data_IF_453125177981
#
_entry.id   IF_453125177981
#
_cell.length_a   1.000
_cell.length_b   1.000
_cell.length_c   1.000
_cell.angle_alpha   90.00
_cell.angle_beta   90.00
_cell.angle_gamma   90.00
#
_symmetry.space_group_name_H-M   'P 1'
#
loop_
_entity.id
_entity.type
_entity.pdbx_description
1 polymer ?
#
# COMPACT_ATOMS: atom_id res chain seq x y z
N UNK A 1 0.81 44.18 9.02
CA UNK A 1 -0.51 43.77 7.82
C UNK A 1 0.31 43.45 6.87
N UNK A 2 0.17 42.38 6.49
CA UNK A 2 0.49 41.85 5.30
C UNK A 2 0.09 40.43 4.83
N UNK A 3 -0.94 40.35 4.40
CA UNK A 3 -1.64 39.38 3.94
C UNK A 3 -0.65 38.49 3.33
N UNK A 4 -0.37 37.24 3.81
CA UNK A 4 -0.02 35.78 3.20
C UNK A 4 -1.04 35.41 2.24
N UNK A 5 -0.86 35.47 1.07
CA UNK A 5 -1.19 34.86 -0.24
C UNK A 5 -0.97 33.89 -0.64
N UNK A 6 -1.84 32.92 0.23
CA UNK A 6 -1.89 30.91 -0.39
C UNK A 6 -1.94 31.17 -1.78
N UNK A 7 -1.02 30.83 -2.62
CA UNK A 7 -1.03 30.48 -3.76
C UNK A 7 -1.40 28.46 -3.72
N UNK A 8 -2.53 29.05 -4.53
CA UNK A 8 -3.06 26.95 -4.64
C UNK A 8 -2.53 27.12 -5.91
N UNK A 9 -0.97 25.73 -5.49
CA UNK A 9 -0.41 24.78 -6.77
C UNK A 9 -1.20 24.08 -6.77
N UNK A 10 -2.32 23.97 -8.27
CA UNK A 10 -3.13 23.05 -8.77
C UNK A 10 -1.85 21.51 -8.97
N UNK A 11 -3.26 20.54 -8.51
CA UNK A 11 -2.60 18.89 -8.84
C UNK A 11 -1.99 19.01 -10.16
N UNK A 12 -0.30 18.60 -10.61
CA UNK A 12 0.12 18.13 -11.67
C UNK A 12 -0.79 16.78 -12.31
N UNK A 13 -1.16 16.73 -13.36
CA UNK A 13 -1.02 15.11 -14.25
C UNK A 13 -0.53 14.98 -14.80
N UNK A 14 0.70 13.94 -15.23
CA UNK A 14 1.94 13.80 -15.62
C UNK A 14 1.79 12.31 -16.20
N UNK A 15 1.31 12.28 -18.13
CA UNK A 15 1.07 11.37 -18.77
C UNK A 15 2.33 10.42 -18.44
N UNK A 16 2.53 8.79 -18.07
CA UNK A 16 3.35 7.92 -17.97
C UNK A 16 3.25 7.54 -19.44
N UNK A 17 4.20 7.55 -20.49
CA UNK A 17 4.97 7.36 -21.54
C UNK A 17 4.77 5.98 -21.72
N UNK A 18 4.63 4.94 -22.10
CA UNK A 18 5.47 3.30 -22.07
C UNK A 18 6.66 3.49 -23.28
N UNK A 19 7.57 3.37 -23.02
CA UNK A 19 8.79 2.96 -23.58
C UNK A 19 8.87 2.24 -24.59
N UNK A 20 8.61 2.51 -26.28
CA UNK A 20 7.92 2.11 -27.17
C UNK A 20 9.83 1.06 -27.59
N UNK A 21 9.28 -0.39 -28.09
CA UNK A 21 10.90 -1.11 -28.57
C UNK A 21 11.04 -0.27 -29.81
N UNK A 22 12.34 0.14 -30.16
CA UNK A 22 12.91 0.99 -31.54
C UNK A 22 12.18 0.27 -32.50
N UNK A 23 12.20 1.30 -33.59
CA UNK A 23 11.88 0.69 -35.15
C UNK A 23 13.10 -0.17 -36.11
N UNK A 24 12.96 -1.45 -35.79
CA UNK A 24 13.42 -1.69 -36.91
C UNK A 24 13.08 -2.14 -38.61
N UNK A 25 13.07 -1.39 -39.47
CA UNK A 25 12.81 -1.61 -40.83
C UNK A 25 13.64 -2.60 -41.46
N UNK A 26 12.98 -3.56 -41.98
CA UNK A 26 13.97 -4.49 -43.33
C UNK A 26 13.09 -5.37 -43.32
N UNK A 27 12.44 -5.32 -44.79
CA UNK A 27 12.42 -6.41 -45.69
C UNK A 27 11.72 -7.51 -45.81
N UNK A 28 10.58 -7.54 -47.24
CA UNK A 28 9.61 -8.70 -46.70
C UNK A 28 10.74 -10.17 -47.57
N UNK A 29 10.36 -11.21 -47.41
CA UNK A 29 9.78 -12.01 -48.88
C UNK A 29 9.71 -13.30 -48.36
N UNK A 30 8.19 -14.07 -48.62
CA UNK A 30 7.30 -14.78 -48.46
C UNK A 30 7.39 -16.04 -48.07
N UNK A 31 6.55 -16.99 -47.46
CA UNK A 31 5.72 -18.37 -47.67
C UNK A 31 5.52 -19.11 -46.45
N UNK A 32 3.68 -19.45 -46.32
CA UNK A 32 3.57 -20.31 -45.31
C UNK A 32 3.42 -21.51 -45.75
N UNK A 33 3.06 -22.67 -45.18
CA UNK A 33 2.44 -22.58 -43.91
C UNK A 33 3.43 -23.54 -43.08
N UNK A 34 2.80 -23.67 -41.80
CA UNK A 34 3.33 -25.22 -40.35
C UNK A 34 2.43 -24.16 -39.22
N UNK A 35 1.86 -24.83 -39.22
CA UNK A 35 0.90 -24.82 -37.06
C UNK A 35 2.09 -24.66 -36.57
N UNK A 36 2.01 -23.28 -35.86
CA UNK A 36 2.90 -22.90 -35.08
C UNK A 36 1.90 -22.48 -33.84
N UNK A 37 2.01 -23.32 -32.44
CA UNK A 37 0.93 -23.03 -31.17
C UNK A 37 1.78 -21.73 -30.73
N UNK A 38 0.43 -20.46 -30.27
CA UNK A 38 0.62 -19.51 -30.21
C UNK A 38 1.40 -19.36 -28.84
N UNK A 39 2.09 -19.11 -28.14
CA UNK A 39 2.33 -19.06 -26.29
C UNK A 39 1.88 -18.08 -25.48
N UNK A 40 0.20 -17.61 -26.18
CA UNK A 40 -0.43 -17.14 -25.23
C UNK A 40 -1.53 -18.07 -24.48
N UNK A 41 -0.44 -18.85 -23.59
CA UNK A 41 -1.55 -19.51 -22.56
C UNK A 41 -2.32 -18.47 -21.42
N UNK A 42 -3.45 -19.10 -22.05
CA UNK A 42 -4.74 -18.59 -21.86
C UNK A 42 -4.79 -17.96 -20.34
N UNK A 43 -4.46 -16.89 -19.54
CA UNK A 43 -4.42 -16.59 -18.24
C UNK A 43 -5.96 -17.18 -17.85
N UNK A 44 -5.45 -17.91 -16.79
CA UNK A 44 -7.02 -18.30 -15.73
C UNK A 44 -7.01 -16.99 -14.68
N UNK A 45 -8.36 -16.03 -14.79
CA UNK A 45 -9.02 -15.18 -14.62
C UNK A 45 -8.34 -15.52 -13.01
N UNK A 46 -8.01 -14.44 -12.71
CA UNK A 46 -7.52 -14.43 -10.90
C UNK A 46 -6.00 -14.84 -10.71
N UNK A 47 -5.20 -15.33 -10.90
CA UNK A 47 -3.64 -15.05 -10.63
C UNK A 47 -2.58 -14.61 -11.70
N UNK A 48 -1.83 -13.71 -11.37
CA UNK A 48 -1.10 -13.37 -12.03
C UNK A 48 0.55 -14.66 -12.34
N UNK A 49 1.47 -14.35 -13.19
CA UNK A 49 1.96 -14.93 -13.55
C UNK A 49 3.21 -15.28 -12.19
N UNK A 50 3.66 -16.63 -12.10
CA UNK A 50 4.74 -16.46 -11.13
C UNK A 50 6.16 -15.67 -11.32
N UNK A 51 6.26 -14.54 -10.34
CA UNK A 51 7.50 -14.06 -10.08
C UNK A 51 8.04 -14.53 -9.10
N UNK A 52 9.71 -13.78 -9.75
CA UNK A 52 11.16 -13.85 -8.22
C UNK A 52 10.25 -13.65 -6.97
N UNK A 53 9.49 -12.41 -6.71
CA UNK A 53 9.39 -11.96 -5.17
C UNK A 53 7.73 -13.01 -4.70
N UNK A 54 7.10 -13.70 -5.66
CA UNK A 54 6.32 -14.95 -4.89
C UNK A 54 7.27 -15.90 -4.36
N UNK A 55 8.63 -16.37 -4.70
CA UNK A 55 9.51 -17.21 -4.26
C UNK A 55 9.71 -17.07 -2.98
N UNK A 56 10.29 -17.96 -2.11
CA UNK A 56 11.44 -17.88 -1.28
C UNK A 56 12.54 -17.89 -2.11
N UNK A 57 13.81 -18.30 -1.57
CA UNK A 57 14.98 -18.36 -2.10
C UNK A 57 15.48 -19.58 -2.67
N UNK A 58 15.20 -20.97 -2.16
CA UNK A 58 15.36 -22.36 -2.84
C UNK A 58 14.21 -22.16 -3.88
N UNK A 59 13.11 -22.05 -3.36
CA UNK A 59 12.32 -21.64 -4.84
C UNK A 59 12.43 -21.16 -6.03
N UNK A 60 13.33 -19.72 -5.84
CA UNK A 60 13.91 -18.77 -7.25
C UNK A 60 15.03 -20.13 -7.73
N UNK A 61 15.83 -20.84 -7.06
CA UNK A 61 16.74 -21.50 -7.50
C UNK A 61 16.46 -22.93 -8.46
N UNK A 62 15.33 -23.52 -7.53
CA UNK A 62 14.68 -24.95 -8.44
C UNK A 62 14.11 -24.14 -9.46
N UNK A 63 13.45 -22.95 -9.53
CA UNK A 63 12.93 -21.89 -10.81
C UNK A 63 14.35 -21.79 -11.64
N UNK A 64 15.36 -20.93 -11.30
CA UNK A 64 15.79 -20.85 -12.77
C UNK A 64 16.82 -22.36 -13.00
N UNK A 65 17.19 -23.74 -11.95
CA UNK A 65 17.36 -24.87 -12.10
C UNK A 65 15.95 -25.12 -13.44
N UNK A 66 15.04 -25.63 -13.30
CA UNK A 66 14.14 -25.84 -13.87
C UNK A 66 13.76 -25.25 -15.69
N UNK A 67 14.51 -24.24 -15.73
CA UNK A 67 14.82 -23.29 -16.88
C UNK A 67 16.33 -23.75 -17.46
N UNK A 68 17.29 -24.84 -17.02
CA UNK A 68 18.55 -24.92 -17.49
C UNK A 68 19.77 -24.17 -17.00
N UNK A 69 19.26 -23.11 -15.92
CA UNK A 69 20.53 -22.33 -15.31
C UNK A 69 20.76 -23.02 -14.11
N UNK A 70 22.16 -22.70 -13.97
CA UNK A 70 22.44 -22.84 -12.51
C UNK A 70 21.69 -21.98 -11.18
N UNK A 71 21.75 -22.87 -10.35
CA UNK A 71 20.80 -22.03 -8.80
C UNK A 71 20.76 -20.57 -8.65
N UNK A 72 22.46 -19.97 -8.90
CA UNK A 72 23.06 -19.67 -8.07
C UNK A 72 22.49 -17.82 -9.24
N UNK A 73 21.98 -18.19 -10.73
CA UNK A 73 21.71 -17.39 -11.05
C UNK A 73 20.39 -16.27 -10.64
N UNK A 74 19.55 -17.12 -10.30
CA UNK A 74 18.72 -16.81 -9.24
C UNK A 74 18.91 -15.58 -8.12
N UNK A 75 19.82 -15.51 -8.07
CA UNK A 75 20.62 -14.84 -6.53
C UNK A 75 21.18 -13.66 -7.12
N UNK A 76 21.67 -13.88 -8.38
CA UNK A 76 21.82 -12.77 -9.23
C UNK A 76 21.09 -11.95 -9.90
N UNK A 77 19.95 -12.80 -10.13
CA UNK A 77 18.81 -11.53 -10.59
C UNK A 77 17.88 -11.14 -9.55
N UNK A 78 17.96 -11.49 -8.57
CA UNK A 78 17.57 -11.14 -7.29
C UNK A 78 17.90 -10.07 -6.69
N UNK A 79 19.51 -9.90 -6.71
CA UNK A 79 20.60 -8.67 -6.78
C UNK A 79 19.89 -7.36 -7.00
N UNK A 80 19.48 -7.33 -8.65
CA UNK A 80 19.46 -6.72 -9.26
C UNK A 80 17.67 -6.61 -8.67
N UNK A 81 16.65 -7.17 -8.91
CA UNK A 81 15.87 -6.59 -8.66
C UNK A 81 15.27 -5.84 -6.80
N UNK A 82 16.01 -6.86 -6.28
CA UNK A 82 16.21 -6.10 -4.67
C UNK A 82 16.67 -4.98 -4.75
N UNK A 83 18.26 -5.58 -4.90
CA UNK A 83 19.22 -4.77 -4.51
C UNK A 83 19.60 -3.36 -5.25
N UNK A 84 19.72 -3.94 -6.33
CA UNK A 84 19.80 -2.50 -7.33
C UNK A 84 18.76 -1.73 -7.70
N UNK A 85 17.27 -2.24 -7.55
CA UNK A 85 15.98 -1.90 -8.29
C UNK A 85 15.99 -1.73 -9.58
N UNK A 86 16.09 -2.46 -10.17
CA UNK A 86 15.93 -2.80 -11.77
C UNK A 86 15.26 -3.99 -12.01
N UNK A 87 14.57 -4.09 -13.09
CA UNK A 87 13.91 -5.58 -13.48
C UNK A 87 14.06 -5.21 -15.31
N UNK A 88 15.21 -4.37 -15.91
CA UNK A 88 15.96 -4.25 -17.13
C UNK A 88 16.86 -4.99 -17.41
N UNK A 89 16.73 -6.47 -18.18
CA UNK A 89 17.87 -7.44 -18.81
C UNK A 89 19.12 -6.69 -19.05
N UNK A 90 19.08 -5.73 -19.22
CA UNK A 90 19.99 -4.80 -20.10
C UNK A 90 20.97 -4.23 -19.11
N UNK A 91 20.60 -3.89 -17.81
CA UNK A 91 21.71 -3.99 -16.94
C UNK A 91 22.37 -4.81 -15.86
N UNK A 92 21.79 -6.15 -16.24
CA UNK A 92 21.96 -7.52 -15.71
C UNK A 92 23.75 -7.74 -16.24
N UNK A 93 24.33 -7.36 -15.79
CA UNK A 93 25.31 -7.22 -16.69
C UNK A 93 26.68 -7.71 -15.82
N UNK A 94 26.47 -9.03 -15.12
CA UNK A 94 26.84 -10.07 -14.02
C UNK A 94 25.94 -11.37 -14.53
N UNK A 95 24.91 -11.31 -15.34
CA UNK A 95 24.17 -12.30 -15.76
C UNK A 95 24.67 -12.91 -17.58
N UNK A 96 25.00 -13.94 -17.50
CA UNK A 96 25.26 -13.99 -18.82
C UNK A 96 24.12 -13.72 -20.07
N UNK A 97 24.48 -13.09 -21.08
CA UNK A 97 23.68 -12.51 -22.06
C UNK A 97 22.22 -13.60 -22.64
N UNK A 98 22.86 -14.59 -22.76
CA UNK A 98 21.77 -16.17 -23.13
C UNK A 98 21.05 -16.22 -22.05
N UNK A 99 21.35 -15.99 -21.08
CA UNK A 99 20.36 -16.35 -19.44
C UNK A 99 19.55 -15.84 -19.06
N UNK A 100 20.39 -13.87 -19.33
CA UNK A 100 19.54 -12.93 -19.15
C UNK A 100 18.08 -12.71 -19.16
N UNK A 101 17.69 -12.74 -20.60
CA UNK A 101 16.56 -12.56 -21.07
C UNK A 101 15.55 -13.75 -20.73
N UNK A 102 16.37 -14.77 -20.68
CA UNK A 102 15.32 -16.05 -20.23
C UNK A 102 14.75 -16.04 -18.95
N UNK A 103 16.16 -15.84 -17.81
CA UNK A 103 15.44 -15.88 -16.71
C UNK A 103 14.58 -14.13 -15.94
N UNK A 104 15.09 -13.74 -16.68
CA UNK A 104 13.97 -11.64 -16.60
C UNK A 104 12.65 -12.72 -17.35
N UNK A 105 12.52 -13.11 -18.60
CA UNK A 105 10.88 -13.04 -18.81
C UNK A 105 10.51 -14.02 -17.60
N UNK A 106 10.99 -15.28 -17.45
CA UNK A 106 10.25 -16.22 -16.63
C UNK A 106 9.88 -16.21 -15.60
N UNK A 107 11.10 -15.36 -14.65
CA UNK A 107 10.93 -14.61 -13.16
C UNK A 107 11.06 -13.17 -12.72
N UNK A 108 11.18 -12.58 -13.89
CA UNK A 108 10.22 -11.13 -13.32
C UNK A 108 8.97 -10.20 -14.71
N UNK A 109 8.43 -11.30 -14.57
CA UNK A 109 6.89 -11.14 -15.52
C UNK A 109 6.78 -9.26 -15.20
N UNK A 110 6.17 -8.58 -16.09
CA UNK A 110 5.34 -7.06 -15.77
C UNK A 110 4.71 -7.72 -14.97
N UNK A 111 4.02 -7.53 -13.48
CA UNK A 111 2.77 -7.67 -13.02
C UNK A 111 1.86 -6.33 -13.36
N UNK A 112 2.66 -5.13 -13.08
CA UNK A 112 1.99 -3.80 -12.75
C UNK A 112 2.04 -2.79 -13.86
N UNK A 113 1.20 -2.20 -14.61
CA UNK A 113 1.69 -1.05 -15.29
C UNK A 113 1.22 0.11 -14.97
N UNK A 114 2.33 1.16 -14.44
CA UNK A 114 1.74 2.71 -13.88
C UNK A 114 1.28 3.17 -15.13
N UNK A 115 -0.32 3.19 -15.23
CA UNK A 115 -1.31 3.67 -16.08
C UNK A 115 -1.22 5.19 -15.93
N UNK A 116 -0.73 5.35 -14.47
CA UNK A 116 -0.95 7.11 -14.09
C UNK A 116 -0.65 7.92 -12.86
N UNK A 117 0.18 8.61 -12.72
CA UNK A 117 0.97 9.38 -11.70
C UNK A 117 0.02 10.69 -11.33
N UNK A 118 -0.04 10.59 -10.51
CA UNK A 118 -0.78 12.26 -9.99
C UNK A 118 0.50 12.81 -8.52
N UNK A 119 0.82 14.27 -8.61
CA UNK A 119 1.67 14.07 -7.50
C UNK A 119 1.03 15.48 -6.82
N UNK A 120 1.22 16.05 -5.45
CA UNK A 120 0.96 17.35 -5.18
C UNK A 120 1.94 17.44 -3.77
N UNK A 121 1.76 18.33 -2.89
CA UNK A 121 2.70 18.67 -1.87
C UNK A 121 4.42 18.98 -2.37
N UNK A 122 4.03 19.61 -3.56
CA UNK A 122 5.31 20.49 -4.51
C UNK A 122 6.05 18.92 -4.89
N UNK A 123 5.34 17.96 -5.31
CA UNK A 123 5.68 16.69 -6.03
C UNK A 123 6.29 15.42 -4.86
N UNK A 124 6.40 15.96 -3.74
CA UNK A 124 6.90 15.13 -2.72
C UNK A 124 6.01 13.83 -2.24
N UNK A 125 4.40 14.15 -2.66
CA UNK A 125 3.60 12.84 -2.31
C UNK A 125 3.76 12.54 -3.87
N UNK A 126 3.15 11.24 -4.45
CA UNK A 126 2.74 10.83 -5.62
C UNK A 126 1.92 9.09 -5.58
N UNK A 127 0.97 9.79 -6.08
CA UNK A 127 0.01 8.61 -6.28
C UNK A 127 -0.15 7.72 -7.70
N UNK A 128 0.11 7.18 -7.73
CA UNK A 128 0.10 5.85 -8.86
C UNK A 128 -0.47 5.06 -8.85
N UNK A 129 -1.51 4.92 -9.94
CA UNK A 129 -2.34 4.08 -10.38
C UNK A 129 -1.71 3.08 -11.29
N UNK A 130 -2.20 1.90 -10.80
CA UNK A 130 -1.57 0.49 -11.73
C UNK A 130 -2.33 -0.06 -12.08
N UNK A 131 -2.12 -0.71 -12.92
CA UNK A 131 -3.63 -1.79 -14.13
C UNK A 131 -2.33 -3.31 -14.08
N UNK A 132 -3.42 -4.17 -13.25
CA UNK A 132 -3.08 -5.56 -13.15
C UNK A 132 -2.74 -6.24 -14.55
N UNK A 133 -1.94 -7.61 -14.59
CA UNK A 133 -2.55 -8.09 -15.94
C UNK A 133 -3.91 -8.63 -16.16
N UNK A 134 -4.47 -8.69 -15.01
CA UNK A 134 -6.25 -9.32 -15.77
C UNK A 134 -6.58 -7.79 -15.67
N UNK A 135 -6.65 -6.65 -15.89
CA UNK A 135 -7.50 -5.47 -15.74
C UNK A 135 -7.54 -4.70 -14.59
N UNK A 136 -7.39 -5.65 -13.51
CA UNK A 136 -8.01 -5.01 -12.03
C UNK A 136 -6.83 -3.86 -11.79
N UNK A 137 -7.37 -2.59 -11.13
CA UNK A 137 -7.12 -1.63 -10.73
C UNK A 137 -6.62 -1.54 -9.52
N UNK A 138 -5.55 -1.13 -8.91
CA UNK A 138 -4.84 -0.88 -7.68
C UNK A 138 -4.28 0.87 -7.38
N UNK A 139 -4.37 1.16 -6.25
CA UNK A 139 -3.12 2.26 -5.88
C UNK A 139 -2.15 2.47 -5.26
N UNK A 140 -0.59 3.17 -4.93
CA UNK A 140 -0.36 2.87 -4.22
C UNK A 140 0.62 4.40 -4.04
N UNK A 141 0.77 5.36 -3.00
CA UNK A 141 1.42 6.63 -2.58
C UNK A 141 2.95 6.59 -1.80
N UNK A 142 3.34 7.15 -2.67
CA UNK A 142 4.88 7.64 -2.33
C UNK A 142 4.95 9.26 -1.43
N UNK A 143 4.88 9.14 -0.11
CA UNK A 143 5.13 10.34 0.73
C UNK A 143 7.03 10.29 1.18
N UNK A 144 7.16 11.43 0.85
CA UNK A 144 8.91 12.02 1.18
C UNK A 144 8.61 13.15 1.93
N UNK A 145 8.77 13.19 3.46
CA UNK A 145 9.49 13.73 4.26
C UNK A 145 10.74 14.33 4.63
N UNK A 146 10.79 15.14 5.52
CA UNK A 146 12.59 15.39 5.86
C UNK A 146 12.89 14.57 6.37
N UNK A 147 13.83 13.71 6.03
CA UNK A 147 14.69 12.57 6.67
C UNK A 147 13.89 11.20 6.12
N UNK A 148 12.79 10.83 5.73
CA UNK A 148 12.19 9.82 5.70
C UNK A 148 11.33 9.67 4.27
N UNK A 149 11.17 8.87 4.19
CA UNK A 149 10.37 8.11 2.95
C UNK A 149 9.48 7.03 3.24
N UNK A 150 7.88 7.24 3.42
CA UNK A 150 6.78 6.28 3.22
C UNK A 150 6.48 5.88 1.93
N UNK A 151 5.78 4.30 1.94
CA UNK A 151 4.86 4.20 0.82
C UNK A 151 4.14 3.11 1.57
N UNK A 152 2.84 3.89 0.93
CA UNK A 152 1.56 3.19 1.44
C UNK A 152 1.36 2.29 -0.01
N UNK A 153 0.87 1.04 0.51
CA UNK A 153 0.82 -0.20 -0.75
C UNK A 153 -0.80 -0.40 -0.27
N UNK A 154 -1.18 -0.90 -1.81
CA UNK A 154 -2.55 -1.93 -1.95
C UNK A 154 -2.46 -3.24 -1.67
N UNK A 155 -2.92 -3.98 -1.05
CA UNK A 155 -3.10 -5.62 -0.86
C UNK A 155 -3.86 -5.82 -1.57
N UNK A 156 -5.01 -5.76 -1.81
CA UNK A 156 -6.29 -6.34 -2.79
C UNK A 156 -6.53 -4.79 -4.10
N UNK A 157 -6.74 -5.84 -4.92
CA UNK A 157 -8.02 -4.39 -5.94
C UNK A 157 -9.13 -4.61 -4.96
N UNK A 158 -9.76 -3.39 -4.44
CA UNK A 158 -10.70 -3.31 -3.86
C UNK A 158 -10.65 -3.89 -2.78
N UNK A 159 -11.80 -4.17 -1.51
CA UNK A 159 -12.05 -3.96 -0.40
C UNK A 159 -13.45 -5.05 0.07
N UNK A 160 -13.31 -6.04 0.46
CA UNK A 160 -14.60 -6.49 1.20
C UNK A 160 -15.20 -6.65 2.60
N UNK A 161 -14.31 -5.50 3.52
CA UNK A 161 -14.55 -5.30 4.56
C UNK A 161 -16.14 -4.25 4.73
N UNK A 162 -16.67 -3.73 3.51
CA UNK A 162 -17.71 -2.72 3.67
C UNK A 162 -18.10 -1.59 4.48
N UNK A 163 -16.34 -0.84 4.90
CA UNK A 163 -16.55 -0.04 5.59
C UNK A 163 -17.04 1.62 4.98
N UNK A 164 -18.02 2.06 5.14
CA UNK A 164 -19.35 2.84 4.39
C UNK A 164 -18.11 4.49 4.51
N UNK A 165 -17.62 4.64 5.08
CA UNK A 165 -16.60 5.93 4.99
C UNK A 165 -15.36 6.03 4.24
N UNK A 166 -14.95 4.26 3.35
CA UNK A 166 -13.61 4.45 2.31
C UNK A 166 -14.17 3.88 1.55
N UNK A 167 -13.62 4.71 0.43
CA UNK A 167 -13.53 4.58 -0.82
C UNK A 167 -13.75 3.18 -1.21
N UNK A 168 -12.34 2.92 -0.69
CA UNK A 168 -11.86 0.58 -1.21
C UNK A 168 -13.23 0.04 -0.67
N UNK A 169 -13.63 0.82 0.60
CA UNK A 169 -14.73 -0.52 1.22
C UNK A 169 -16.19 -0.36 0.06
N UNK A 170 -16.47 0.61 -0.31
CA UNK A 170 -17.55 0.75 -1.46
C UNK A 170 -17.69 0.11 -2.44
N UNK A 171 -16.18 0.29 -3.23
CA UNK A 171 -16.25 -0.54 -4.36
C UNK A 171 -16.57 -2.22 -4.14
N UNK A 172 -15.73 -2.80 -3.06
CA UNK A 172 -16.56 -4.20 -3.41
C UNK A 172 -14.53 -4.77 -3.48
N UNK A 173 -14.62 -5.84 -3.10
CA UNK A 173 -13.55 -6.63 -3.44
C UNK A 173 -13.57 -7.26 -4.77
N UNK A 174 -12.43 -6.94 -5.91
CA UNK A 174 -12.28 -7.56 -7.13
C UNK A 174 -11.31 -8.58 -6.93
N UNK A 175 -10.37 -9.05 -6.48
CA UNK A 175 -9.35 -10.08 -5.53
C UNK A 175 -7.99 -9.46 -4.66
N UNK A 176 -7.76 -10.68 -4.09
CA UNK A 176 -6.26 -10.25 -3.43
C UNK A 176 -4.92 -10.35 -4.38
N UNK A 177 -3.97 -9.72 -4.28
CA UNK A 177 -2.94 -9.37 -4.80
C UNK A 177 -2.06 -10.66 -4.46
N UNK A 178 -0.77 -10.71 -5.38
CA UNK A 178 0.52 -11.78 -4.73
C UNK A 178 1.40 -11.13 -4.13
N UNK A 179 1.93 -11.72 -3.89
CA UNK A 179 3.14 -11.02 -2.94
C UNK A 179 4.04 -10.22 -4.07
N UNK A 180 4.36 -10.42 -5.03
CA UNK A 180 4.77 -10.16 -5.96
C UNK A 180 4.64 -8.40 -6.07
N UNK A 181 3.28 -8.38 -6.62
CA UNK A 181 2.05 -7.41 -6.91
C UNK A 181 2.27 -6.51 -5.40
N UNK A 182 2.64 -6.69 -4.75
CA UNK A 182 2.64 -5.73 -3.29
C UNK A 182 4.13 -5.45 -3.44
N UNK A 183 4.92 -6.25 -3.85
CA UNK A 183 6.73 -5.65 -3.49
C UNK A 183 6.92 -4.82 -4.70
N UNK A 184 6.35 -5.40 -6.10
CA UNK A 184 6.35 -4.50 -6.74
C UNK A 184 6.15 -2.53 -6.79
N UNK A 185 5.15 -2.48 -5.99
CA UNK A 185 4.85 -1.22 -5.04
C UNK A 185 5.74 -0.52 -4.67
N UNK A 186 6.23 -1.42 -4.02
CA UNK A 186 7.58 -0.96 -3.12
C UNK A 186 8.91 -0.69 -4.06
N UNK A 187 9.41 -1.85 -4.58
CA UNK A 187 10.34 -1.67 -5.91
C UNK A 187 10.45 -0.33 -6.77
N UNK A 188 9.04 -0.50 -7.35
CA UNK A 188 9.19 1.11 -7.69
C UNK A 188 9.64 2.21 -7.73
N UNK A 189 8.72 2.52 -6.30
CA UNK A 189 8.65 3.37 -5.57
C UNK A 189 10.52 4.07 -4.46
N UNK A 190 11.19 3.16 -4.36
CA UNK A 190 12.30 2.85 -3.90
C UNK A 190 13.32 3.09 -5.23
N UNK A 191 13.00 2.57 -6.32
CA UNK A 191 13.49 2.99 -7.73
C UNK A 191 13.50 4.35 -7.84
N UNK A 192 12.03 5.31 -7.85
CA UNK A 192 12.20 6.20 -8.10
C UNK A 192 12.70 7.34 -7.21
N UNK A 193 12.97 6.53 -6.03
CA UNK A 193 13.63 7.62 -4.66
C UNK A 193 15.12 7.08 -5.21
N UNK A 194 15.34 6.41 -5.38
CA UNK A 194 17.07 6.28 -5.86
C UNK A 194 17.67 6.93 -7.17
N UNK A 195 16.61 7.03 -7.94
CA UNK A 195 16.83 7.98 -9.28
C UNK A 195 16.76 9.50 -9.24
N UNK A 196 16.74 9.67 -7.85
CA UNK A 196 15.75 10.97 -7.19
C UNK A 196 15.04 12.12 -8.39
N UNK A 197 13.95 11.01 -8.54
CA UNK A 197 12.74 11.34 -9.53
C UNK A 197 11.76 12.31 -8.61
N UNK A 198 11.71 12.08 -6.85
CA UNK A 198 11.00 12.68 -6.05
C UNK A 198 11.72 13.64 -5.30
N UNK A 199 11.36 14.96 -5.44
CA UNK A 199 12.17 16.32 -4.94
C UNK A 199 12.88 15.86 -3.58
N UNK A 200 14.02 16.43 -3.46
CA UNK A 200 14.63 16.00 -2.04
C UNK A 200 15.88 15.18 -2.60
N UNK A 201 16.60 15.06 -4.08
CA UNK A 201 17.40 14.30 -4.63
C UNK A 201 17.02 12.81 -4.39
N UNK A 202 18.57 12.08 -4.27
CA UNK A 202 18.44 10.39 -4.30
C UNK A 202 17.89 9.95 -2.91
N UNK A 203 17.20 9.23 -2.59
CA UNK A 203 16.73 8.57 -1.37
C UNK A 203 16.51 7.24 -1.20
N UNK A 204 15.97 6.52 0.00
CA UNK A 204 15.11 5.12 0.01
C UNK A 204 14.21 5.40 0.82
N UNK A 205 13.56 4.07 0.85
CA UNK A 205 12.39 3.74 1.35
C UNK A 205 12.55 4.04 2.97
N UNK A 206 11.92 4.34 3.77
CA UNK A 206 12.47 3.88 4.96
C UNK A 206 11.20 3.39 5.95
N UNK A 207 9.68 3.48 5.42
CA UNK A 207 8.95 2.90 6.04
C UNK A 207 7.46 2.66 4.70
N UNK A 208 7.08 1.31 5.19
CA UNK A 208 5.90 0.66 3.86
C UNK A 208 4.88 0.53 5.20
N UNK A 209 3.84 1.16 4.79
CA UNK A 209 2.58 0.79 5.61
C UNK A 209 1.46 -0.08 4.76
N UNK A 210 0.87 -1.14 5.29
CA UNK A 210 -0.11 -1.88 4.42
C UNK A 210 -1.36 -0.66 4.76
N UNK A 211 -1.51 0.51 4.78
CA UNK A 211 -2.68 1.03 4.18
C UNK A 211 -3.20 1.33 3.48
N UNK A 212 -3.33 1.10 1.92
CA UNK A 212 -4.08 1.37 1.03
C UNK A 212 -5.35 0.34 0.73
N UNK A 213 -5.61 0.48 -0.66
CA UNK A 213 -6.74 -0.75 -0.97
C UNK A 213 -6.19 -2.25 -0.60
N UNK A 214 -8.12 -2.23 0.01
CA UNK A 214 -7.42 -4.12 0.73
C UNK A 214 -7.65 -3.84 2.71
N UNK A 215 -7.98 -5.28 2.97
CA UNK A 215 -7.87 -5.79 4.23
C UNK A 215 -6.59 -6.54 4.12
N UNK A 216 -5.15 -5.81 4.93
CA UNK A 216 -4.12 -7.14 4.40
C UNK A 216 -4.07 -8.33 5.42
N UNK A 217 -4.74 -8.35 6.39
CA UNK A 217 -4.99 -9.88 6.85
C UNK A 217 -5.80 -11.07 6.60
N UNK A 218 -7.13 -10.24 5.37
CA UNK A 218 -7.57 -11.17 4.73
C UNK A 218 -7.26 -11.83 3.42
N UNK A 219 -5.79 -11.13 3.23
CA UNK A 219 -4.71 -11.58 2.30
C UNK A 219 -3.11 -12.40 2.96
N UNK A 220 -3.50 -13.10 3.86
CA UNK A 220 -2.92 -13.30 5.04
C UNK A 220 -1.82 -13.72 4.47
N UNK A 221 -1.54 -14.79 3.58
CA UNK A 221 -0.16 -15.60 3.12
C UNK A 221 0.17 -14.66 1.93
N UNK A 222 -0.15 -14.15 1.52
CA UNK A 222 0.46 -12.39 0.39
C UNK A 222 1.12 -11.59 1.16
N UNK A 223 0.61 -11.08 1.93
CA UNK A 223 1.21 -9.91 2.71
C UNK A 223 2.15 -10.59 3.52
N UNK A 224 2.11 -11.65 4.24
CA UNK A 224 3.11 -12.13 5.24
C UNK A 224 4.41 -12.42 3.87
N UNK A 225 4.30 -13.04 2.83
CA UNK A 225 5.30 -13.02 2.09
C UNK A 225 6.27 -11.78 1.71
N UNK A 226 5.37 -11.03 1.22
CA UNK A 226 5.74 -9.43 0.88
C UNK A 226 6.40 -8.57 2.16
N UNK A 227 5.84 -9.24 3.21
CA UNK A 227 6.18 -8.42 4.34
C UNK A 227 7.75 -9.18 4.76
N UNK A 228 8.13 -10.64 4.26
CA UNK A 228 9.36 -11.17 4.57
C UNK A 228 10.29 -10.51 3.42
N UNK A 229 9.89 -10.59 2.37
CA UNK A 229 10.80 -9.51 0.60
C UNK A 229 11.17 -8.12 1.02
N UNK A 230 10.25 -7.80 2.14
CA UNK A 230 10.53 -6.28 2.29
C UNK A 230 11.47 -5.92 3.39
N UNK A 231 11.44 -7.29 3.97
CA UNK A 231 12.17 -7.32 5.68
C UNK A 231 13.90 -8.39 5.27
N UNK A 232 13.82 -9.23 4.60
CA UNK A 232 14.92 -10.10 4.06
C UNK A 232 15.96 -8.92 3.87
N UNK A 233 17.26 -9.51 4.11
CA UNK A 233 18.16 -8.88 3.61
C UNK A 233 18.56 -9.38 2.01
N UNK A 234 19.47 -7.86 1.14
CA UNK A 234 19.75 -8.81 -0.01
C UNK A 234 20.81 -9.40 -0.16
N UNK A 235 20.38 -10.66 -1.06
CA UNK A 235 19.37 -10.48 -2.58
C UNK A 235 18.51 -10.61 -1.92
N UNK A 236 18.00 -11.88 -1.38
CA UNK A 236 16.71 -12.29 -0.20
C UNK A 236 15.59 -11.10 -0.56
N UNK A 237 15.93 -10.05 -0.80
CA UNK A 237 14.59 -9.20 0.02
C UNK A 237 15.01 -7.51 -0.10
N UNK A 238 14.47 -6.27 0.52
CA UNK A 238 14.70 -4.90 0.03
C UNK A 238 15.59 -4.38 1.85
N UNK A 239 15.88 -5.45 2.50
CA UNK A 239 16.40 -4.83 3.87
C UNK A 239 15.87 -4.25 4.62
N UNK A 240 14.43 -3.57 4.56
CA UNK A 240 13.55 -2.48 5.23
C UNK A 240 13.42 -3.36 6.26
N UNK A 241 13.73 -2.49 7.76
CA UNK A 241 13.56 -2.57 9.17
C UNK A 241 12.52 -3.32 9.16
N UNK A 242 12.08 -4.46 9.42
CA UNK A 242 10.73 -4.71 10.58
C UNK A 242 9.84 -3.92 11.18
N UNK A 243 10.68 -2.91 11.82
CA UNK A 243 10.41 -1.57 12.96
C UNK A 243 9.53 -0.73 12.00
N UNK A 244 10.11 -0.76 10.57
CA UNK A 244 9.78 0.40 9.56
C UNK A 244 8.15 -0.02 8.73
N UNK A 245 8.14 -1.45 8.86
CA UNK A 245 6.68 -2.32 8.45
C UNK A 245 5.41 -2.00 9.27
N UNK A 246 4.55 -1.14 8.46
CA UNK A 246 3.40 -1.89 9.40
C UNK A 246 2.29 -2.15 8.65
N UNK A 247 1.73 -3.10 9.59
CA UNK A 247 0.16 -3.69 8.44
C UNK A 247 -0.64 -3.47 9.31
N UNK A 248 -1.52 -2.85 8.68
CA UNK A 248 -2.76 -2.63 9.20
C UNK A 248 -3.86 -3.62 9.15
N UNK A 249 -5.36 -3.41 10.39
CA UNK A 249 -6.39 -4.07 10.07
C UNK A 249 -7.52 -3.55 10.83
N UNK A 250 -8.37 -3.98 10.19
CA UNK A 250 -10.06 -3.67 10.88
C UNK A 250 -10.10 -4.49 12.03
N UNK A 251 -9.02 -5.37 12.37
CA UNK A 251 -9.29 -6.59 13.83
C UNK A 251 -10.10 -8.14 13.21
N UNK A 252 -9.27 -8.62 12.24
CA UNK A 252 -9.68 -10.36 12.06
C UNK A 252 -8.66 -11.01 12.78
N UNK A 253 -9.53 -10.78 14.39
CA UNK A 253 -9.07 -11.76 15.42
C UNK A 253 -8.17 -12.93 15.03
N UNK A 254 -8.82 -14.26 14.03
CA UNK A 254 -7.69 -14.90 14.30
C UNK A 254 -6.66 -14.85 13.29
N UNK A 255 -6.52 -13.73 12.22
CA UNK A 255 -5.39 -13.74 12.02
C UNK A 255 -4.26 -12.65 12.64
N UNK A 256 -4.91 -11.97 13.54
CA UNK A 256 -4.11 -11.04 14.50
C UNK A 256 -3.15 -11.78 15.14
N UNK A 257 -3.77 -13.27 15.90
CA UNK A 257 -3.64 -13.76 16.88
C UNK A 257 -2.73 -14.71 16.26
N UNK A 258 -2.73 -15.43 14.39
CA UNK A 258 -1.57 -15.99 13.67
C UNK A 258 -0.75 -15.31 13.64
N UNK A 259 -0.45 -13.74 13.40
CA UNK A 259 0.15 -13.42 12.77
C UNK A 259 1.73 -12.79 14.26
N UNK A 260 0.67 -13.21 15.74
CA UNK A 260 2.05 -12.90 16.80
C UNK A 260 2.89 -14.53 16.57
N UNK A 261 2.68 -15.30 16.29
CA UNK A 261 3.00 -16.97 16.07
C UNK A 261 4.05 -16.29 15.06
N UNK A 262 4.35 -15.29 14.70
CA UNK A 262 5.49 -15.69 12.93
C UNK A 262 6.52 -15.64 12.78
N UNK A 263 6.79 -14.44 14.53
CA UNK A 263 8.50 -14.13 14.49
C UNK A 263 8.84 -13.21 13.94
N UNK A 264 7.76 -12.41 13.71
CA UNK A 264 7.59 -11.30 12.53
C UNK A 264 7.09 -10.02 13.55
N UNK A 265 8.20 -9.39 14.05
CA UNK A 265 7.53 -8.25 15.18
C UNK A 265 7.27 -6.79 13.86
N UNK A 266 6.78 -7.00 13.12
CA UNK A 266 6.14 -5.68 12.68
C UNK A 266 5.51 -4.92 13.55
N UNK A 267 5.18 -3.18 12.83
CA UNK A 267 3.97 -2.77 14.08
C UNK A 267 2.59 -2.85 13.32
N UNK A 268 1.46 -3.39 14.73
CA UNK A 268 0.45 -3.94 14.02
C UNK A 268 -0.50 -2.65 14.21
N UNK A 269 -1.21 -2.19 13.14
CA UNK A 269 -2.44 -1.16 13.29
C UNK A 269 -3.91 -1.69 13.39
N UNK A 270 -4.41 -1.05 14.31
CA UNK A 270 -5.75 -1.60 14.50
C UNK A 270 -6.96 -0.27 14.02
N UNK A 271 -7.25 -0.71 12.76
CA UNK A 271 -8.55 0.58 12.38
C UNK A 271 -9.47 0.35 13.58
N UNK A 272 -9.76 0.57 14.34
CA UNK A 272 -10.90 1.03 15.52
C UNK A 272 -11.82 1.63 15.25
N UNK A 273 -12.25 2.97 14.97
CA UNK A 273 -13.01 4.27 14.59
C UNK A 273 -13.86 4.24 15.59
N UNK A 274 -14.20 3.70 16.58
CA UNK A 274 -15.25 3.77 17.94
C UNK A 274 -15.06 3.14 18.91
N UNK A 275 -15.53 3.08 20.28
CA UNK A 275 -14.27 2.42 21.32
C UNK A 275 -15.94 1.98 21.90
N UNK A 276 -17.38 1.82 21.36
CA UNK A 276 -18.35 1.04 21.60
C UNK A 276 -18.79 -0.12 20.51
N UNK A 277 -19.33 -0.79 20.61
CA UNK A 277 -19.95 -1.67 19.66
C UNK A 277 -20.70 -1.23 18.49
N UNK A 278 -21.61 -0.49 18.96
CA UNK A 278 -22.92 -0.34 18.15
C UNK A 278 -23.07 0.84 17.50
N UNK A 279 -22.19 1.46 17.48
CA UNK A 279 -21.25 2.20 16.50
C UNK A 279 -20.38 1.50 15.83
N UNK A 280 -19.64 0.66 16.20
CA UNK A 280 -18.49 -0.02 15.72
C UNK A 280 -18.88 -1.06 14.95
N UNK A 281 -20.21 -1.92 14.49
CA UNK A 281 -20.90 -1.73 13.89
C UNK A 281 -21.27 -1.37 12.33
N UNK A 282 -21.84 -0.05 12.71
CA UNK A 282 -21.97 0.96 11.38
C UNK A 282 -20.89 0.87 11.07
N UNK A 283 -19.37 1.73 11.28
CA UNK A 283 -18.56 2.30 10.75
C UNK A 283 -17.59 1.16 9.95
N UNK A 284 -17.40 -0.18 10.87
CA UNK A 284 -16.99 -1.22 10.51
C UNK A 284 -17.29 -2.77 10.62
N UNK A 285 -18.02 -3.12 9.57
CA UNK A 285 -19.32 -3.96 9.66
C UNK A 285 -18.75 -5.67 10.12
N UNK A 286 -17.47 -5.89 10.11
CA UNK A 286 -17.05 -6.92 10.43
C UNK A 286 -16.56 -7.00 12.00
N UNK A 287 -17.20 -5.73 12.94
CA UNK A 287 -17.40 -5.69 14.22
C UNK A 287 -18.68 -6.66 14.39
N UNK A 288 -19.46 -6.81 13.84
CA UNK A 288 -20.54 -7.84 14.06
C UNK A 288 -20.30 -9.55 14.43
N UNK A 289 -19.07 -9.67 13.88
CA UNK A 289 -17.96 -10.87 14.20
C UNK A 289 -16.99 -11.05 15.27
N UNK A 290 -16.40 -10.22 15.55
CA UNK A 290 -15.15 -9.92 15.92
C UNK A 290 -15.55 -8.24 17.29
N UNK A 291 -15.91 -8.67 18.09
CA UNK A 291 -16.19 -7.04 18.74
C UNK A 291 -15.06 -6.37 19.39
N UNK A 292 -15.10 -4.96 19.88
CA UNK A 292 -13.89 -4.28 20.26
C UNK A 292 -13.00 -4.74 20.84
N UNK A 293 -13.70 -5.63 22.03
CA UNK A 293 -12.96 -6.49 23.40
C UNK A 293 -12.01 -7.07 23.01
N UNK A 294 -12.94 -8.09 21.72
CA UNK A 294 -11.91 -9.42 21.50
C UNK A 294 -10.97 -9.06 20.32
N UNK A 295 -11.13 -7.65 19.54
CA UNK A 295 -10.26 -7.64 18.47
C UNK A 295 -9.17 -6.62 19.34
N UNK A 296 -9.34 -6.24 20.40
CA UNK A 296 -8.32 -5.37 21.64
C UNK A 296 -7.59 -6.34 22.26
N UNK A 297 -8.39 -7.28 22.97
CA UNK A 297 -7.47 -8.56 23.29
C UNK A 297 -6.86 -9.55 22.54
N UNK A 298 -6.48 -9.82 21.27
CA UNK A 298 -6.18 -10.11 20.25
C UNK A 298 -5.03 -8.99 20.03
N UNK A 299 -5.00 -7.71 20.13
CA UNK A 299 -3.44 -6.78 19.65
C UNK A 299 -3.39 -6.95 21.30
N UNK A 300 -3.62 -7.22 22.32
CA UNK A 300 -2.88 -7.00 23.25
C UNK A 300 -1.63 -8.41 23.11
N UNK A 301 -2.40 -9.46 23.18
CA UNK A 301 -1.82 -10.72 22.57
C UNK A 301 -0.54 -10.23 21.99
N UNK A 302 -0.82 -10.02 20.59
CA UNK A 302 0.41 -9.50 19.63
C UNK A 302 1.46 -8.47 20.57
N UNK A 303 0.92 -7.50 21.16
CA UNK A 303 1.83 -6.68 21.49
C UNK A 303 2.67 -7.70 22.75
N UNK A 304 2.46 -8.04 23.75
CA UNK A 304 3.05 -9.34 24.60
C UNK A 304 3.97 -9.94 24.18
N UNK A 305 3.56 -10.84 22.82
CA UNK A 305 4.41 -11.52 22.19
C UNK A 305 5.61 -11.21 21.06
N UNK A 306 5.67 -9.79 21.01
CA UNK A 306 6.10 -9.12 20.10
C UNK A 306 6.86 -7.98 20.42
N UNK A 307 6.49 -7.42 21.58
CA UNK A 307 7.22 -6.43 22.38
C UNK A 307 6.96 -5.08 21.73
N UNK A 308 6.25 -4.67 20.70
CA UNK A 308 4.97 -4.23 20.05
C UNK A 308 3.93 -3.01 20.20
N UNK A 309 4.46 -1.81 20.26
CA UNK A 309 3.39 -0.83 20.46
C UNK A 309 2.25 -1.32 19.42
N UNK A 310 1.27 -1.17 20.14
CA UNK A 310 -0.12 -1.31 18.70
C UNK A 310 -0.17 0.28 18.40
N UNK A 311 -0.50 0.36 17.12
CA UNK A 311 -0.82 1.63 16.63
C UNK A 311 -2.78 1.75 16.95
N UNK A 312 -3.51 2.63 17.24
CA UNK A 312 -4.95 2.49 17.20
C UNK A 312 -5.08 3.90 16.29
N UNK A 313 -5.50 3.40 15.03
CA UNK A 313 -5.89 4.40 13.99
C UNK A 313 -7.97 4.62 14.11
N UNK A 314 -7.84 5.74 14.42
CA UNK A 314 -9.13 6.57 14.73
C UNK A 314 -9.89 7.46 13.92
N UNK A 315 -10.78 7.25 12.99
CA UNK A 315 -10.92 8.19 11.81
C UNK A 315 -12.06 9.39 12.26
N UNK A 316 -11.73 10.48 12.52
CA UNK A 316 -12.03 11.47 13.18
C UNK A 316 -13.73 12.30 12.33
N UNK A 317 -14.80 11.61 12.57
CA UNK A 317 -16.07 12.02 12.07
C UNK A 317 -16.29 12.72 12.66
N UNK A 318 -17.37 13.85 12.07
CA UNK A 318 -18.13 15.44 12.67
C UNK A 318 -19.32 14.73 13.17
N UNK A 319 -19.46 14.52 14.80
CA UNK A 319 -21.15 14.58 15.09
C UNK A 319 -21.32 12.80 15.09
N UNK A 320 -20.42 11.98 14.75
CA UNK A 320 -20.70 10.74 14.81
C UNK A 320 -19.70 9.77 15.72
N UNK A 321 -18.34 10.24 15.84
CA UNK A 321 -17.34 9.16 17.02
C UNK A 321 -16.57 10.65 17.33
N UNK A 322 -16.83 11.70 17.56
CA UNK A 322 -15.80 12.35 17.88
C UNK A 322 -16.36 13.47 19.10
N UNK A 323 -17.43 12.77 20.13
CA UNK A 323 -17.82 12.95 21.07
C UNK A 323 -17.02 12.98 22.20
N UNK A 324 -16.39 13.69 23.31
CA UNK A 324 -15.47 13.64 24.50
C UNK A 324 -15.72 12.53 25.38
N UNK A 325 -17.38 12.25 25.44
CA UNK A 325 -17.08 10.84 26.15
C UNK A 325 -16.37 9.34 25.26
N UNK A 326 -16.74 9.24 24.37
CA UNK A 326 -15.70 8.57 23.40
C UNK A 326 -14.17 8.63 23.52
N UNK A 327 -14.19 9.75 23.75
CA UNK A 327 -12.42 9.74 23.99
C UNK A 327 -12.12 8.88 25.34
N UNK A 328 -13.00 8.96 26.54
CA UNK A 328 -13.23 8.68 28.08
C UNK A 328 -13.23 6.89 27.67
N UNK A 329 -13.89 6.96 27.00
CA UNK A 329 -14.36 5.67 26.94
C UNK A 329 -13.26 4.80 25.87
N UNK A 330 -12.58 5.23 25.01
CA UNK A 330 -11.26 5.04 24.24
C UNK A 330 -10.18 4.80 25.14
N UNK A 331 -10.16 5.73 26.24
CA UNK A 331 -8.94 5.70 26.72
C UNK A 331 -8.95 4.57 28.39
N UNK A 332 -10.17 4.28 28.56
CA UNK A 332 -10.32 3.22 29.65
C UNK A 332 -10.32 1.85 28.89
N UNK A 333 -10.44 1.59 27.80
CA UNK A 333 -10.06 0.38 27.27
C UNK A 333 -8.56 0.28 26.58
N UNK A 334 -7.89 1.31 26.52
CA UNK A 334 -6.62 1.55 26.17
C UNK A 334 -5.26 0.99 27.32
N UNK A 335 -5.97 1.87 28.37
CA UNK A 335 -5.01 1.90 29.68
C UNK A 335 -4.25 0.36 30.36
N UNK A 336 -3.28 1.20 30.54
CA UNK A 336 -2.13 0.08 31.17
C UNK A 336 -1.66 -0.57 29.83
N UNK A 337 -2.13 -0.68 28.61
CA UNK A 337 -1.67 -1.50 27.72
C UNK A 337 -0.92 -0.48 26.57
N UNK A 338 0.27 -1.26 25.90
CA UNK A 338 1.19 -0.71 25.07
C UNK A 338 0.22 -0.14 23.91
N UNK A 339 0.25 1.09 23.82
CA UNK A 339 -0.24 1.43 22.82
C UNK A 339 -0.30 3.28 22.37
N UNK A 340 -0.85 3.25 21.05
CA UNK A 340 -0.76 4.80 20.50
C UNK A 340 -1.78 5.06 19.66
N UNK A 341 -2.55 6.20 20.04
CA UNK A 341 -3.54 6.33 19.35
C UNK A 341 -2.95 7.40 18.03
N UNK A 342 -3.93 7.05 16.72
CA UNK A 342 -3.40 7.98 15.52
C UNK A 342 -5.01 8.68 14.81
N UNK A 343 -5.51 10.04 15.96
CA UNK A 343 -6.31 10.65 15.67
C UNK A 343 -6.15 11.08 13.67
N UNK A 344 -6.83 10.48 12.95
CA UNK A 344 -6.93 10.76 11.50
C UNK A 344 -8.25 11.50 11.10
N UNK A 345 -8.20 13.05 10.91
CA UNK A 345 -9.33 13.69 10.03
C UNK A 345 -9.48 13.18 8.91
N UNK A 346 -11.61 12.64 9.15
CA UNK A 346 -11.84 11.79 7.98
C UNK A 346 -11.43 12.14 6.42
N UNK A 347 -10.81 12.10 5.50
CA UNK A 347 -10.83 12.47 4.38
C UNK A 347 -12.08 12.66 3.75
N UNK A 348 -12.47 13.72 2.85
CA UNK A 348 -13.65 13.35 1.81
C UNK A 348 -14.00 11.94 0.63
N UNK A 349 -15.17 11.36 0.43
CA UNK A 349 -14.31 10.36 0.04
C UNK A 349 -15.92 10.33 -1.30
N UNK A 350 -16.14 10.12 -2.47
CA UNK A 350 -17.30 10.14 -2.89
C UNK A 350 -18.14 9.67 -2.78
N UNK A 351 -19.49 10.46 -2.33
CA UNK A 351 -20.75 9.25 -2.02
C UNK A 351 -20.59 9.21 -0.57
N UNK A 352 -19.91 10.28 0.17
CA UNK A 352 -19.79 9.79 1.82
C UNK A 352 -20.81 11.02 2.44
N UNK A 353 -21.58 10.73 2.87
CA UNK A 353 -22.38 11.60 4.07
C UNK A 353 -21.61 12.16 5.41
N UNK A 354 -20.43 11.50 4.88
CA UNK A 354 -19.78 12.08 6.71
C UNK A 354 -18.72 13.26 6.24
N UNK A 355 -18.39 13.73 7.26
CA UNK A 355 -17.56 14.93 6.94
C UNK A 355 -16.00 14.81 7.98
N UNK A 356 -15.16 15.66 7.91
CA UNK A 356 -13.90 15.43 9.33
C UNK A 356 -14.53 16.66 10.46
N UNK A 357 -14.29 15.99 11.79
CA UNK A 357 -14.40 16.17 12.61
C UNK A 357 -13.77 18.07 12.78
N UNK A 358 -13.85 19.16 13.40
CA UNK A 358 -13.69 20.37 13.36
C UNK A 358 -12.43 20.15 14.77
N UNK A 359 -11.39 20.95 13.85
CA UNK A 359 -9.87 21.24 14.45
C UNK A 359 -10.13 21.20 16.15
N UNK A 360 -11.01 21.88 16.45
CA UNK A 360 -11.13 22.36 18.06
C UNK A 360 -11.41 20.77 18.38
N UNK A 361 -12.37 20.13 17.78
CA UNK A 361 -12.99 18.78 18.78
C UNK A 361 -11.74 17.88 18.71
N UNK A 362 -10.97 18.09 17.59
CA UNK A 362 -9.82 16.72 17.54
C UNK A 362 -8.88 16.91 18.93
N UNK A 363 -8.63 18.45 18.67
CA UNK A 363 -7.72 18.96 19.74
C UNK A 363 -8.23 18.18 21.26
N UNK A 364 -9.68 18.64 21.53
CA UNK A 364 -10.17 18.47 22.84
C UNK A 364 -10.23 16.62 22.87
N UNK A 365 -10.83 16.09 21.87
CA UNK A 365 -10.26 14.76 22.06
C UNK A 365 -8.95 14.39 22.48
N UNK A 366 -7.83 14.70 21.68
CA UNK A 366 -6.68 14.67 21.86
C UNK A 366 -6.63 14.81 23.53
N UNK A 367 -6.74 15.86 23.85
CA UNK A 367 -6.17 16.19 25.37
C UNK A 367 -6.70 15.41 26.44
N UNK A 368 -8.16 14.56 25.82
CA UNK A 368 -8.97 13.87 26.91
C UNK A 368 -7.72 12.85 27.07
N UNK A 369 -7.40 11.73 25.93
CA UNK A 369 -6.92 11.04 26.06
C UNK A 369 -4.86 11.30 26.53
N UNK A 370 -4.41 12.01 26.05
CA UNK A 370 -3.40 12.47 26.88
C UNK A 370 -3.37 12.38 28.33
N UNK A 371 -4.42 13.12 28.47
CA UNK A 371 -4.79 13.32 30.45
C UNK A 371 -4.91 12.25 30.80
N UNK A 372 -5.21 11.09 30.17
CA UNK A 372 -5.45 9.64 30.51
C UNK A 372 -4.28 8.89 30.18
N UNK A 373 -2.60 9.78 30.11
CA UNK A 373 -1.87 8.90 29.71
C UNK A 373 -1.42 8.44 28.29
N UNK A 374 -2.44 8.38 27.51
CA UNK A 374 -2.60 7.73 26.32
C UNK A 374 -1.78 8.49 25.22
N UNK A 375 -0.94 8.17 24.68
CA UNK A 375 0.01 8.70 24.10
C UNK A 375 -0.63 8.92 22.53
N UNK A 376 -0.62 9.83 21.78
CA UNK A 376 -1.89 10.43 20.95
C UNK A 376 -1.44 11.16 20.01
N UNK A 377 -1.30 11.00 18.70
CA UNK A 377 -0.97 12.21 17.52
C UNK A 377 -2.59 12.56 16.52
N UNK A 378 -2.81 13.53 16.20
CA UNK A 378 -3.16 14.08 15.26
C UNK A 378 -2.89 13.99 14.04
N UNK A 379 -3.21 13.12 12.77
CA UNK A 379 -2.15 13.19 11.86
C UNK A 379 -2.76 14.43 10.86
N UNK A 380 -1.74 15.19 9.95
CA UNK A 380 -1.56 16.39 8.83
C UNK A 380 -1.99 15.08 7.61
N UNK A 381 -3.24 15.37 7.26
CA UNK A 381 -3.07 14.77 6.23
C UNK A 381 -2.35 14.73 4.66
N UNK A 382 -1.94 13.98 3.83
CA UNK A 382 -1.01 14.50 3.03
C UNK A 382 -1.91 13.86 1.56
N UNK A 383 -2.15 14.04 0.76
CA UNK A 383 -2.18 13.99 -1.10
C UNK A 383 -3.91 13.67 -1.02
N UNK A 384 -4.06 14.54 -0.37
CA UNK A 384 -5.94 15.04 -0.20
C UNK A 384 -6.74 15.25 -1.87
N UNK A 385 -5.55 16.58 -2.33
CA UNK A 385 -5.86 16.50 -3.60
C UNK A 385 -5.78 15.84 -4.82
N UNK A 386 -4.73 14.93 -4.29
CA UNK A 386 -5.08 14.16 -5.46
C UNK A 386 -5.81 12.42 -5.28
N UNK A 387 -7.14 12.78 -3.96
CA UNK A 387 -7.29 11.68 -3.55
C UNK A 387 -6.11 10.33 -2.84
N UNK A 388 -5.20 10.57 -2.63
CA UNK A 388 -4.05 9.85 -2.21
C UNK A 388 -4.06 9.42 -0.58
N UNK A 389 -4.94 10.23 0.20
CA UNK A 389 -5.31 9.97 1.50
C UNK A 389 -5.61 8.77 2.29
N UNK A 390 -5.94 8.28 3.28
CA UNK A 390 -6.33 7.38 3.77
C UNK A 390 -7.61 7.53 3.46
N UNK A 391 -8.39 6.51 3.14
CA UNK A 391 -9.67 6.13 3.11
C UNK A 391 -10.13 6.79 1.13
N UNK A 392 -9.22 7.06 0.49
CA UNK A 392 -10.07 7.57 -0.76
C UNK A 392 -9.25 6.74 -2.07
N UNK A 393 -8.61 6.16 -1.38
CA UNK A 393 -8.10 5.26 -2.96
C UNK A 393 -9.29 4.52 -3.71
N UNK A 394 -9.76 4.59 -4.37
CA UNK A 394 -10.38 4.27 -5.65
C UNK A 394 -9.99 3.02 -6.62
N UNK A 395 -9.35 3.14 -6.91
CA UNK A 395 -8.23 3.04 -8.51
C UNK A 395 -9.31 3.19 -9.87
N UNK A 396 -9.91 4.81 -9.51
CA UNK A 396 -11.10 5.06 -10.44
C UNK A 396 -10.16 5.93 -11.53
N UNK A 397 -10.45 5.72 -13.18
CA UNK A 397 -10.07 6.00 -13.91
C UNK A 397 -10.39 7.62 -14.19
N UNK A 398 -11.26 8.15 -13.42
CA UNK A 398 -11.78 9.38 -12.85
C UNK A 398 -10.93 10.16 -13.06
N UNK A 399 -10.40 11.28 -13.71
CA UNK A 399 -10.12 12.56 -13.24
C UNK A 399 -10.40 13.16 -12.12
N UNK A 400 -10.12 13.40 -10.77
CA UNK A 400 -10.82 14.25 -9.56
C UNK A 400 -11.28 15.40 -10.46
N UNK A 401 -12.73 15.36 -10.28
CA UNK A 401 -13.20 16.47 -10.53
C UNK A 401 -12.80 17.99 -9.75
N UNK A 402 -12.21 18.31 -10.58
CA UNK A 402 -11.93 20.28 -10.63
C UNK A 402 -12.77 20.76 -9.67
N UNK A 403 -12.11 21.91 -8.32
CA UNK A 403 -13.14 22.47 -8.25
C UNK A 403 -14.15 23.34 -8.87
N UNK A 404 -15.77 23.05 -8.54
CA UNK A 404 -16.90 23.30 -9.30
C UNK A 404 -16.30 25.14 -9.60
N UNK A 405 -16.66 25.58 -10.84
CA UNK A 405 -16.25 26.41 -11.28
C UNK A 405 -17.81 27.36 -10.96
N UNK A 406 -18.17 28.24 -9.77
CA UNK A 406 -19.02 28.81 -9.93
C UNK A 406 -19.49 29.63 -10.88
N UNK A 407 -20.54 29.45 -11.95
CA UNK A 407 -20.57 30.37 -12.95
C UNK A 407 -21.73 31.27 -12.19
N UNK A 408 -20.82 32.78 -12.08
CA UNK A 408 -21.34 33.58 -11.94
C UNK A 408 -22.02 34.51 -13.10
N UNK A 409 -23.18 33.82 -13.11
CA UNK A 409 -24.02 34.53 -14.09
C UNK A 409 -24.46 35.83 -14.05
N UNK A 410 -23.72 37.20 -14.49
CA UNK A 410 -24.33 38.31 -14.40
C UNK A 410 -25.26 39.11 -14.54
#
# INVERSE_FOLDING_TARGET
>A
MEAAESASQAAAVVPVTPALPGDGTGHEDGASPGGGASPTGAFRRGRPPAHLADLPPAGRRAAAQRLGHQGFRADQLARHYFGRLTDDPADMTDLPVSARDDLARALLPLLLTAEREFSCDGGTTRKTLWRALDGSCLESVLMRYPGRATICVSSQAGCGMACPFCATGQAGLTRSLSAAEIVTQVVSGAGALARGEVPGGPGRVSNVVFMGMGEPLANYSSVLSAVRRLTDQVPDGLGISRRAVTVSTVGLVPAIRRLAGEQLPVRLAVSLHAPDDDLRDELVPVNRRWQVAEVLDAAWDYAAATGRRISIEYAMIRGVNDQAWRAEALARLLAGNLAHVNLIPLNPTPGSRWTASDPGVAREFQAVLAARGIPVTVRGTRGTEIDGACGQLAASSRPAAGPARSALFG
#
